data_IF_443576535277
#
_entry.id   IF_443576535277
#
_cell.length_a   1.000
_cell.length_b   1.000
_cell.length_c   1.000
_cell.angle_alpha   90.00
_cell.angle_beta   90.00
_cell.angle_gamma   90.00
#
_symmetry.space_group_name_H-M   'P 1'
#
loop_
_entity.id
_entity.type
_entity.pdbx_description
1 polymer ?
#
# COMPACT_ATOMS: atom_id res chain seq x y z
N UNK A 1 -1.22 1.19 -21.08
CA UNK A 1 -0.91 1.46 -22.01
C UNK A 1 -1.98 0.53 -23.62
N UNK A 2 -2.33 -0.46 -23.15
CA UNK A 2 -2.89 -1.33 -24.26
C UNK A 2 -4.61 -1.19 -24.90
N UNK A 3 -5.03 -0.31 -23.23
CA UNK A 3 -6.99 0.14 -24.04
C UNK A 3 -6.33 1.18 -24.85
N UNK A 4 -5.47 2.35 -24.58
CA UNK A 4 -5.20 3.60 -25.55
C UNK A 4 -4.95 3.20 -26.73
N UNK A 5 -3.87 2.67 -26.88
CA UNK A 5 -3.55 2.08 -28.35
C UNK A 5 -4.95 1.19 -28.85
N UNK A 6 -5.88 0.69 -27.89
CA UNK A 6 -7.07 -0.03 -29.01
C UNK A 6 -8.10 0.84 -29.02
N UNK A 7 -8.39 1.62 -28.26
CA UNK A 7 -8.84 3.25 -28.82
C UNK A 7 -8.49 3.20 -30.04
N UNK A 8 -7.45 4.14 -29.57
CA UNK A 8 -7.35 5.03 -30.64
C UNK A 8 -7.49 3.65 -32.26
N UNK A 9 -6.38 2.82 -32.27
CA UNK A 9 -7.14 1.70 -33.35
C UNK A 9 -8.43 1.71 -33.89
N UNK A 10 -9.30 1.72 -33.06
CA UNK A 10 -10.75 1.55 -33.13
C UNK A 10 -11.48 3.01 -33.96
N UNK A 11 -10.74 3.76 -33.74
CA UNK A 11 -10.94 5.15 -34.23
C UNK A 11 -10.25 5.61 -35.59
N UNK A 12 -9.42 5.49 -35.72
CA UNK A 12 -8.34 5.06 -36.83
C UNK A 12 -9.06 4.03 -38.14
N UNK A 13 -9.68 3.26 -37.48
CA UNK A 13 -10.24 2.08 -38.57
C UNK A 13 -11.88 2.55 -38.71
N UNK A 14 -12.41 3.61 -38.01
CA UNK A 14 -13.88 4.31 -38.07
C UNK A 14 -13.70 5.41 -39.02
N UNK A 15 -12.64 6.37 -39.04
CA UNK A 15 -12.18 7.29 -39.44
C UNK A 15 -11.90 7.46 -40.46
N UNK A 16 -10.73 6.67 -40.72
CA UNK A 16 -9.77 6.38 -42.00
C UNK A 16 -10.22 5.06 -42.76
N UNK A 17 -10.89 4.21 -42.21
CA UNK A 17 -11.05 2.90 -42.85
C UNK A 17 -10.01 2.10 -43.21
N UNK A 18 -9.07 1.97 -42.65
CA UNK A 18 -7.77 1.33 -42.98
C UNK A 18 -6.88 1.36 -41.13
N UNK A 19 -6.11 0.49 -41.32
CA UNK A 19 -5.56 -0.02 -39.87
C UNK A 19 -3.94 0.33 -39.57
N UNK A 20 -3.66 1.21 -38.51
CA UNK A 20 -1.89 1.22 -38.44
C UNK A 20 -1.25 0.00 -37.71
N UNK A 21 -0.18 -0.59 -38.52
CA UNK A 21 0.96 -1.66 -37.97
C UNK A 21 1.21 -1.47 -37.44
N UNK A 22 1.52 -0.74 -36.42
CA UNK A 22 1.90 -0.26 -34.84
C UNK A 22 0.92 -0.68 -33.86
N UNK A 23 -0.49 -0.87 -34.37
CA UNK A 23 -1.56 -0.87 -32.97
C UNK A 23 -1.96 -2.36 -33.07
N UNK A 24 -2.24 -2.97 -31.87
CA UNK A 24 -3.23 -4.09 -32.67
C UNK A 24 -4.68 -3.88 -33.38
N UNK A 25 -4.76 -4.99 -34.11
CA UNK A 25 -6.53 -4.92 -34.65
C UNK A 25 -7.41 -6.00 -33.80
N UNK A 26 -8.59 -5.45 -33.62
CA UNK A 26 -9.43 -5.78 -32.88
C UNK A 26 -9.93 -7.24 -33.18
N UNK A 27 -9.77 -7.84 -32.35
CA UNK A 27 -10.58 -9.32 -32.83
C UNK A 27 -11.68 -9.91 -33.73
N UNK A 28 -11.80 -10.41 -34.88
CA UNK A 28 -12.69 -10.96 -35.74
C UNK A 28 -12.24 -9.76 -36.59
N UNK A 29 -11.66 -8.63 -37.05
CA UNK A 29 -12.14 -8.00 -37.85
C UNK A 29 -10.22 -7.77 -39.17
N UNK A 30 -11.08 -8.04 -40.56
CA UNK A 30 -9.74 -8.07 -41.22
C UNK A 30 -8.90 -6.69 -41.89
N UNK A 31 -9.55 -5.78 -41.39
CA UNK A 31 -9.31 -4.28 -42.04
C UNK A 31 -7.69 -4.32 -42.80
N UNK A 32 -7.99 -3.49 -43.79
CA UNK A 32 -6.40 -2.88 -44.70
C UNK A 32 -5.72 -2.53 -44.20
N UNK A 33 -4.23 -3.04 -44.19
CA UNK A 33 -3.50 -1.58 -43.71
C UNK A 33 -3.12 -0.43 -44.30
N UNK A 34 -2.72 0.98 -43.73
CA UNK A 34 -3.15 2.11 -44.38
C UNK A 34 -1.95 2.29 -45.39
N UNK A 35 -0.65 1.27 -45.19
CA UNK A 35 0.71 1.46 -45.93
C UNK A 35 -0.20 0.43 -47.96
N UNK A 36 -0.75 -0.45 -47.32
CA UNK A 36 -1.07 -1.28 -48.50
C UNK A 36 -2.42 -0.74 -49.45
N UNK A 37 -2.94 0.40 -48.84
CA UNK A 37 -4.18 1.02 -49.59
C UNK A 37 -3.77 1.36 -50.55
N UNK A 38 -4.98 1.80 -51.89
CA UNK A 38 -4.80 3.37 -52.83
C UNK A 38 -5.28 4.25 -52.13
N UNK A 39 -4.08 5.15 -52.48
CA UNK A 39 -4.12 6.08 -51.85
C UNK A 39 -3.60 6.33 -50.51
N UNK A 40 -2.64 5.55 -49.98
CA UNK A 40 -1.71 5.25 -48.89
C UNK A 40 -0.98 6.74 -48.32
N UNK A 41 -0.91 7.53 -49.16
CA UNK A 41 -0.56 9.23 -48.74
C UNK A 41 -1.68 9.86 -47.93
N UNK A 42 -2.78 10.00 -48.68
CA UNK A 42 -4.16 10.71 -48.21
C UNK A 42 -5.09 9.61 -46.78
N UNK A 43 -4.61 8.33 -46.65
CA UNK A 43 -4.78 7.40 -45.21
C UNK A 43 -3.89 7.43 -44.46
N UNK A 44 -2.44 7.70 -44.79
CA UNK A 44 -1.31 8.83 -43.40
C UNK A 44 -1.38 9.85 -42.89
N UNK A 45 -2.02 10.76 -43.59
CA UNK A 45 -2.48 11.79 -43.77
C UNK A 45 -3.83 11.99 -42.71
N UNK A 46 -4.41 11.48 -42.99
CA UNK A 46 -5.70 10.84 -41.83
C UNK A 46 -5.26 10.60 -40.32
N UNK A 47 -4.34 9.43 -40.83
CA UNK A 47 -3.74 8.97 -39.24
C UNK A 47 -3.17 10.07 -38.51
N UNK A 48 -2.46 11.08 -38.98
CA UNK A 48 -1.18 11.84 -38.94
C UNK A 48 -2.61 13.58 -38.11
N UNK A 49 -3.35 13.77 -38.80
CA UNK A 49 -4.67 14.37 -38.46
C UNK A 49 -5.36 14.37 -37.04
N UNK A 50 -5.57 12.92 -37.16
CA UNK A 50 -6.56 12.29 -35.68
C UNK A 50 -5.76 11.94 -35.05
N UNK A 51 -3.86 12.01 -35.05
CA UNK A 51 -3.24 11.94 -33.66
C UNK A 51 -2.68 13.25 -33.43
N UNK A 52 -2.86 14.14 -34.26
CA UNK A 52 -2.29 15.29 -34.21
C UNK A 52 -3.03 16.43 -33.10
N UNK A 53 -2.50 16.42 -32.09
CA UNK A 53 -3.57 17.28 -30.76
C UNK A 53 -3.87 18.61 -31.34
N UNK A 54 -3.92 19.08 -32.71
CA UNK A 54 -4.24 20.48 -32.89
C UNK A 54 -5.13 20.77 -32.55
N UNK A 55 -6.37 19.33 -32.59
CA UNK A 55 -7.99 20.44 -31.99
C UNK A 55 -8.71 20.69 -33.02
N UNK A 56 -8.42 20.04 -34.52
CA UNK A 56 -9.06 20.83 -35.54
C UNK A 56 -9.73 19.38 -36.13
N UNK A 57 -9.04 18.41 -35.10
CA UNK A 57 -9.38 16.95 -36.00
C UNK A 57 -10.60 16.25 -35.07
N UNK A 58 -11.12 17.29 -33.43
CA UNK A 58 -11.70 16.83 -32.57
C UNK A 58 -11.78 15.47 -31.94
N UNK A 59 -10.52 14.39 -32.20
CA UNK A 59 -10.34 13.38 -31.25
C UNK A 59 -9.09 13.95 -29.94
N UNK A 60 -10.07 14.44 -29.08
CA UNK A 60 -9.12 13.85 -27.93
C UNK A 60 -8.89 12.46 -27.18
N UNK A 61 -7.80 12.10 -26.92
CA UNK A 61 -7.56 10.55 -26.20
C UNK A 61 -8.34 10.32 -25.07
N UNK A 62 -8.07 11.55 -24.36
CA UNK A 62 -8.35 11.70 -22.69
C UNK A 62 -10.07 11.83 -22.60
N UNK A 63 -10.58 12.58 -23.39
CA UNK A 63 -12.03 12.67 -23.15
C UNK A 63 -12.76 11.48 -24.29
N UNK A 64 -12.31 11.02 -24.96
CA UNK A 64 -13.16 9.57 -25.60
C UNK A 64 -12.78 8.16 -25.32
N UNK A 65 -11.21 8.61 -24.91
CA UNK A 65 -11.22 6.96 -24.53
C UNK A 65 -11.32 6.99 -22.80
N UNK A 66 -12.34 6.12 -22.14
CA UNK A 66 -12.44 6.15 -20.80
C UNK A 66 -11.52 4.58 -20.49
N UNK A 67 -10.52 4.82 -20.58
CA UNK A 67 -9.40 4.00 -19.74
C UNK A 67 -8.92 4.22 -18.65
N UNK A 68 -9.67 3.37 -17.74
CA UNK A 68 -9.58 3.52 -15.86
C UNK A 68 -8.00 2.85 -16.23
N UNK A 69 -6.85 3.11 -15.06
CA UNK A 69 -5.86 2.20 -14.58
C UNK A 69 -6.60 1.15 -13.91
N UNK A 70 -5.25 -0.13 -14.40
CA UNK A 70 -5.87 -1.25 -14.07
C UNK A 70 -5.05 -1.36 -12.56
N UNK A 71 -5.70 -2.30 -11.93
CA UNK A 71 -6.11 -2.63 -10.06
C UNK A 71 -4.32 -3.35 -10.16
N UNK A 72 -3.99 -4.36 -11.24
CA UNK A 72 -2.90 -5.12 -11.02
C UNK A 72 -1.83 -4.62 -11.87
N UNK A 73 -0.57 -3.87 -11.79
CA UNK A 73 0.16 -4.03 -12.50
C UNK A 73 1.77 -4.21 -12.30
N UNK A 74 2.50 -4.49 -12.80
CA UNK A 74 3.97 -4.45 -12.53
C UNK A 74 4.93 -3.40 -13.27
N UNK A 75 5.24 -2.74 -12.37
CA UNK A 75 6.10 -1.28 -12.90
C UNK A 75 7.68 -1.31 -12.70
N UNK A 76 8.81 -1.74 -13.55
CA UNK A 76 10.01 -1.71 -13.29
C UNK A 76 10.73 -0.40 -12.93
N UNK A 77 10.94 0.26 -12.52
CA UNK A 77 12.29 1.17 -12.01
C UNK A 77 12.91 1.03 -12.65
N UNK A 78 13.74 2.17 -13.14
CA UNK A 78 14.60 2.31 -14.39
C UNK A 78 15.72 2.76 -13.76
N UNK A 79 16.79 2.78 -13.42
CA UNK A 79 18.07 3.46 -13.06
C UNK A 79 19.31 3.47 -14.38
N UNK A 80 19.57 4.75 -14.98
CA UNK A 80 20.13 4.23 -16.12
C UNK A 80 21.78 4.86 -15.80
N UNK A 81 22.79 3.98 -16.20
CA UNK A 81 24.51 4.59 -16.02
C UNK A 81 24.96 4.13 -17.23
N UNK A 82 25.52 5.33 -18.01
CA UNK A 82 26.46 5.42 -19.61
C UNK A 82 27.86 5.50 -19.39
N UNK A 83 28.62 4.53 -20.05
CA UNK A 83 30.17 4.57 -19.90
C UNK A 83 30.48 4.75 -21.35
N UNK A 84 31.50 4.61 -21.82
CA UNK A 84 32.25 4.81 -23.04
C UNK A 84 32.48 3.56 -23.45
N UNK A 85 31.86 2.80 -24.46
CA UNK A 85 31.81 1.76 -25.18
C UNK A 85 32.48 2.04 -26.75
N UNK A 86 33.81 1.16 -27.02
CA UNK A 86 34.42 -0.16 -26.07
C UNK A 86 35.57 1.32 -25.18
N UNK A 87 35.89 0.32 -24.26
CA UNK A 87 36.94 1.54 -23.39
C UNK A 87 38.35 1.27 -24.18
N UNK A 88 39.23 2.75 -23.91
CA UNK A 88 40.66 2.82 -24.94
C UNK A 88 41.39 1.11 -24.64
N UNK A 89 41.28 1.06 -23.78
CA UNK A 89 41.98 -0.16 -23.18
C UNK A 89 41.85 -1.62 -23.90
N UNK A 90 40.48 -1.45 -24.24
CA UNK A 90 39.29 -3.06 -24.70
C UNK A 90 39.26 -2.62 -26.21
N UNK A 91 39.77 -4.09 -26.80
CA UNK A 91 40.11 -3.88 -28.18
C UNK A 91 38.80 -5.69 -28.33
N UNK A 92 37.64 -5.05 -29.02
CA UNK A 92 36.77 -6.16 -28.96
C UNK A 92 37.23 -7.42 -30.14
N UNK A 93 36.89 -8.60 -29.28
CA UNK A 93 37.90 -10.14 -29.72
C UNK A 93 37.80 -9.73 -31.72
N UNK A 94 36.53 -9.10 -32.48
CA UNK A 94 36.35 -9.32 -33.65
C UNK A 94 37.47 -8.28 -34.60
N UNK A 95 37.45 -6.97 -33.56
CA UNK A 95 38.89 -6.35 -34.47
C UNK A 95 40.34 -6.88 -33.82
N UNK A 96 40.29 -8.03 -33.06
CA UNK A 96 41.73 -8.82 -32.70
C UNK A 96 42.56 -9.22 -34.23
N UNK A 97 41.20 -9.82 -34.77
CA UNK A 97 42.11 -10.39 -36.09
C UNK A 97 41.40 -8.84 -37.35
N UNK A 98 42.74 -9.14 -38.26
CA UNK A 98 42.59 -7.75 -39.31
C UNK A 98 41.78 -8.01 -40.14
N UNK A 99 40.85 -9.08 -40.12
CA UNK A 99 39.56 -9.66 -41.03
C UNK A 99 38.42 -9.95 -40.56
N UNK A 100 37.89 -9.39 -39.91
CA UNK A 100 36.75 -9.93 -39.40
C UNK A 100 35.25 -9.43 -40.74
N UNK A 101 34.56 -10.98 -40.37
CA UNK A 101 33.03 -10.58 -41.26
C UNK A 101 32.17 -10.22 -40.35
N UNK A 102 32.10 -8.99 -40.08
CA UNK A 102 30.73 -8.82 -39.13
C UNK A 102 29.65 -9.05 -39.79
N UNK A 103 28.24 -10.02 -39.79
CA UNK A 103 27.43 -10.16 -40.76
C UNK A 103 27.20 -9.16 -42.16
N UNK A 104 27.40 -8.17 -41.60
CA UNK A 104 26.78 -6.65 -42.61
C UNK A 104 28.19 -5.76 -42.94
N UNK A 105 29.48 -6.00 -42.06
CA UNK A 105 30.34 -4.68 -42.32
C UNK A 105 31.88 -5.29 -42.16
N UNK A 106 32.32 -4.83 -43.53
CA UNK A 106 33.55 -5.53 -43.77
C UNK A 106 34.78 -4.28 -43.07
N UNK A 107 35.69 -5.04 -42.52
CA UNK A 107 37.08 -3.98 -42.27
C UNK A 107 38.13 -4.38 -42.48
N UNK A 108 39.19 -3.90 -43.00
CA UNK A 108 40.78 -4.15 -43.47
C UNK A 108 41.75 -3.80 -42.64
N UNK A 109 41.56 -3.05 -41.82
CA UNK A 109 42.32 -2.57 -40.12
C UNK A 109 41.48 -2.67 -39.31
N UNK A 110 42.17 -3.13 -38.32
CA UNK A 110 42.03 -3.41 -36.57
C UNK A 110 41.83 -2.19 -36.26
N UNK A 111 42.06 -0.38 -36.54
CA UNK A 111 42.04 0.46 -36.25
C UNK A 111 40.39 1.19 -36.77
N UNK A 112 39.68 0.69 -38.30
CA UNK A 112 38.93 0.77 -38.57
C UNK A 112 37.67 -0.28 -37.94
N UNK A 113 38.04 -1.03 -37.65
CA UNK A 113 36.33 -1.94 -36.85
C UNK A 113 36.27 -1.46 -35.53
N UNK A 114 37.22 -0.83 -34.93
CA UNK A 114 37.32 -0.18 -33.44
C UNK A 114 36.42 1.13 -33.67
N UNK A 115 36.93 1.76 -34.55
CA UNK A 115 36.16 3.16 -35.20
C UNK A 115 34.71 3.23 -35.33
N UNK A 116 34.38 1.92 -36.31
CA UNK A 116 32.54 1.44 -36.44
C UNK A 116 32.25 1.15 -34.74
N UNK A 117 32.85 0.83 -34.14
CA UNK A 117 32.17 -0.13 -32.56
C UNK A 117 32.53 1.40 -31.92
N UNK A 118 33.09 2.32 -32.20
CA UNK A 118 32.86 3.91 -31.35
C UNK A 118 31.53 4.87 -31.91
N UNK A 119 31.51 4.51 -32.73
CA UNK A 119 30.68 5.24 -33.53
C UNK A 119 29.09 4.87 -33.54
N UNK A 120 29.20 3.49 -34.06
CA UNK A 120 27.96 2.69 -34.72
C UNK A 120 27.23 1.70 -33.67
N UNK A 121 28.01 1.44 -32.80
CA UNK A 121 27.47 0.22 -31.57
C UNK A 121 27.04 0.88 -30.44
N UNK A 122 26.12 0.22 -29.50
CA UNK A 122 25.78 0.37 -28.18
C UNK A 122 26.30 -0.87 -27.68
N UNK A 123 26.55 -0.80 -26.41
CA UNK A 123 26.09 -1.95 -25.20
C UNK A 123 24.82 -1.69 -24.61
N UNK A 124 23.89 -2.42 -24.40
CA UNK A 124 22.83 -2.35 -23.58
C UNK A 124 23.05 -3.40 -22.74
N UNK A 125 23.54 -3.23 -21.43
CA UNK A 125 23.20 -4.30 -20.52
C UNK A 125 21.99 -4.15 -19.65
N UNK A 126 21.00 -4.99 -19.30
CA UNK A 126 19.71 -5.08 -18.41
C UNK A 126 19.76 -5.55 -17.16
N UNK A 127 19.85 -5.84 -16.25
CA UNK A 127 19.72 -6.39 -14.83
C UNK A 127 18.98 -5.94 -14.19
N UNK A 128 18.52 -6.46 -12.85
CA UNK A 128 18.18 -6.17 -11.48
C UNK A 128 18.70 -5.44 -11.02
N UNK A 129 18.74 -4.72 -10.33
CA UNK A 129 19.92 -3.55 -9.42
C UNK A 129 19.65 -4.43 -8.03
N UNK A 130 18.94 -5.26 -7.32
CA UNK A 130 18.57 -6.09 -6.07
C UNK A 130 17.23 -7.18 -6.88
N UNK A 131 17.64 -8.34 -6.01
CA UNK A 131 16.92 -9.73 -6.02
C UNK A 131 15.38 -9.56 -5.33
N UNK A 132 14.99 -7.89 -4.77
CA UNK A 132 14.16 -7.62 -4.06
C UNK A 132 13.03 -7.12 -4.97
N UNK A 133 11.66 -7.28 -4.40
CA UNK A 133 10.70 -6.86 -5.28
C UNK A 133 9.53 -6.06 -4.25
N UNK A 134 8.92 -4.79 -4.50
CA UNK A 134 7.88 -4.31 -3.94
C UNK A 134 6.64 -4.09 -4.15
N UNK A 135 5.52 -4.56 -3.80
CA UNK A 135 4.29 -4.52 -3.58
C UNK A 135 3.77 -3.09 -3.26
N UNK A 136 3.31 -2.33 -3.47
CA UNK A 136 1.76 -1.10 -3.46
C UNK A 136 0.24 -1.95 -3.76
N UNK A 137 0.25 -2.22 -2.51
CA UNK A 137 -1.57 -2.84 -2.03
C UNK A 137 -2.27 -1.40 -1.16
N UNK A 138 -3.22 -1.41 -2.51
CA UNK A 138 -4.61 -0.49 -1.77
C UNK A 138 -5.35 -1.20 -0.72
N UNK A 139 -5.39 -0.88 0.24
CA UNK A 139 -6.99 -1.80 1.06
C UNK A 139 -8.10 -0.71 1.26
N UNK A 140 -9.11 -0.91 2.11
CA UNK A 140 -9.96 0.08 2.28
C UNK A 140 -10.22 0.44 4.06
N UNK A 141 -9.94 1.94 3.52
CA UNK A 141 -9.61 2.60 5.12
C UNK A 141 -10.49 2.41 6.07
N UNK A 142 -12.01 1.88 5.88
CA UNK A 142 -12.57 1.81 6.77
C UNK A 142 -13.75 0.17 6.43
N UNK A 143 -13.61 -1.00 7.16
CA UNK A 143 -14.31 -2.02 6.42
C UNK A 143 -15.85 -2.00 7.03
N UNK A 144 -16.41 -2.73 6.36
CA UNK A 144 -18.00 -2.78 7.46
C UNK A 144 -17.66 -3.42 8.72
N UNK A 145 -16.86 -4.53 8.99
CA UNK A 145 -16.69 -4.82 10.13
C UNK A 145 -16.20 -3.88 11.30
N UNK A 146 -15.46 -3.07 10.90
CA UNK A 146 -15.24 -1.94 11.54
C UNK A 146 -16.55 -0.86 12.37
N UNK A 147 -17.19 -0.71 11.30
CA UNK A 147 -18.48 0.02 10.95
C UNK A 147 -19.44 -0.39 11.92
N UNK A 148 -19.75 -2.04 11.70
CA UNK A 148 -20.44 -2.43 12.87
C UNK A 148 -19.81 -2.30 14.28
N UNK A 149 -18.48 -2.47 14.17
CA UNK A 149 -18.07 -3.14 15.45
C UNK A 149 -18.13 -1.82 16.46
N UNK A 150 -18.10 -0.27 15.14
CA UNK A 150 -17.77 1.36 15.88
C UNK A 150 -19.70 1.22 16.53
N UNK A 151 -20.62 0.76 15.67
CA UNK A 151 -22.01 1.24 15.94
C UNK A 151 -22.31 0.38 17.11
N UNK A 152 -22.35 -1.29 16.98
CA UNK A 152 -22.48 -1.91 18.00
C UNK A 152 -21.80 -1.56 19.42
N UNK A 153 -20.56 -1.22 19.78
CA UNK A 153 -20.15 -0.32 21.22
C UNK A 153 -20.73 0.57 21.28
N UNK A 154 -21.37 1.70 20.42
CA UNK A 154 -21.97 2.60 20.68
C UNK A 154 -23.37 2.47 21.47
N UNK A 155 -24.27 1.89 20.42
CA UNK A 155 -25.68 1.05 21.13
C UNK A 155 -25.74 0.35 22.66
N UNK A 156 -24.60 -0.31 22.36
CA UNK A 156 -24.25 -1.30 23.57
C UNK A 156 -24.12 -0.66 24.71
N UNK A 157 -23.55 0.28 24.75
CA UNK A 157 -23.20 1.70 25.46
C UNK A 157 -24.63 1.97 26.16
N UNK A 158 -25.32 2.67 25.19
CA UNK A 158 -26.47 3.22 25.29
C UNK A 158 -27.45 2.27 26.01
N UNK A 159 -27.46 0.94 25.53
CA UNK A 159 -28.77 -0.08 25.83
C UNK A 159 -28.16 -0.37 27.44
N UNK A 160 -26.89 -0.28 27.91
CA UNK A 160 -26.21 -1.01 29.16
C UNK A 160 -27.08 -0.08 29.98
N UNK A 161 -26.56 1.18 29.72
CA UNK A 161 -27.11 2.69 30.79
C UNK A 161 -28.76 2.49 30.68
N UNK A 162 -29.35 1.81 29.93
CA UNK A 162 -30.67 2.05 29.75
C UNK A 162 -31.40 1.12 30.45
N UNK A 163 -30.81 -0.31 30.62
CA UNK A 163 -31.42 -1.49 31.79
C UNK A 163 -30.49 -1.43 33.47
N UNK A 164 -29.45 -0.58 33.24
CA UNK A 164 -29.08 0.20 34.68
C UNK A 164 -30.50 0.64 35.54
N UNK A 165 -30.48 1.59 34.80
CA UNK A 165 -32.05 2.91 35.02
C UNK A 165 -33.29 2.22 35.17
N UNK A 166 -33.81 1.15 34.52
CA UNK A 166 -34.76 0.58 34.42
C UNK A 166 -34.87 -0.44 35.89
N UNK A 167 -33.56 -1.21 36.34
CA UNK A 167 -33.51 -2.07 37.27
C UNK A 167 -33.40 -1.14 38.64
N UNK A 168 -33.09 -0.05 38.50
CA UNK A 168 -33.30 1.01 39.40
C UNK A 168 -34.54 1.41 39.81
N UNK A 169 -35.29 1.88 38.67
CA UNK A 169 -36.97 2.57 39.09
C UNK A 169 -37.74 1.38 39.71
N UNK A 170 -37.28 -0.45 39.55
CA UNK A 170 -37.84 -1.16 39.89
C UNK A 170 -37.84 -1.34 40.77
N UNK A 171 -36.15 -1.37 41.56
CA UNK A 171 -36.09 -1.23 43.05
C UNK A 171 -36.48 -0.20 43.61
N UNK A 172 -36.64 0.84 42.87
CA UNK A 172 -37.23 2.26 44.06
C UNK A 172 -38.51 1.74 44.03
N UNK A 173 -39.18 1.54 42.79
CA UNK A 173 -40.81 0.92 43.22
C UNK A 173 -41.43 -0.08 44.06
N UNK A 174 -40.83 -0.66 44.45
CA UNK A 174 -40.62 -2.68 45.31
C UNK A 174 -40.11 -1.68 46.90
N UNK A 175 -39.33 -0.95 46.77
CA UNK A 175 -38.90 -0.26 48.38
C UNK A 175 -40.18 0.59 48.46
N UNK A 176 -40.63 1.36 47.89
CA UNK A 176 -41.43 2.29 48.09
C UNK A 176 -43.08 1.36 48.36
N UNK A 177 -43.44 0.15 47.56
CA UNK A 177 -44.51 -0.51 47.60
C UNK A 177 -44.61 -1.27 49.27
N UNK A 178 -42.91 -1.59 49.66
CA UNK A 178 -42.86 -2.12 50.77
C UNK A 178 -42.82 -1.00 51.77
N UNK A 179 -42.35 -0.39 51.92
CA UNK A 179 -42.73 1.07 52.50
C UNK A 179 -44.37 1.55 52.96
N UNK A 180 -44.82 1.19 51.82
CA UNK A 180 -46.28 1.66 51.81
C UNK A 180 -47.40 0.90 52.74
N UNK A 181 -46.84 -0.60 52.33
CA UNK A 181 -47.02 -1.84 52.99
C UNK A 181 -47.33 -1.71 54.43
N UNK A 182 -45.67 -1.46 55.23
CA UNK A 182 -45.01 -1.50 56.33
C UNK A 182 -45.28 -0.25 56.70
N UNK A 183 -46.02 0.46 57.62
CA UNK A 183 -45.89 1.35 58.54
C UNK A 183 -46.85 1.26 59.64
N UNK A 184 -45.74 1.38 61.23
CA UNK A 184 -44.34 1.04 61.11
C UNK A 184 -43.97 0.21 62.71
N UNK A 185 -43.47 -0.59 62.06
CA UNK A 185 -42.67 -1.14 62.91
C UNK A 185 -40.86 -1.44 62.87
N UNK A 186 -40.13 -0.61 63.56
CA UNK A 186 -38.42 -1.74 63.13
C UNK A 186 -37.95 -1.50 61.52
N UNK A 187 -36.82 -0.51 61.41
CA UNK A 187 -35.61 0.17 60.58
C UNK A 187 -35.57 -1.42 59.83
N UNK A 188 -36.16 -1.23 58.71
CA UNK A 188 -35.00 -1.95 57.42
C UNK A 188 -33.71 -0.97 57.33
N UNK A 189 -32.39 -2.10 57.75
CA UNK A 189 -31.52 -1.65 57.73
C UNK A 189 -31.00 -2.34 56.79
N UNK A 190 -30.58 -1.95 55.39
CA UNK A 190 -29.93 -2.62 54.29
C UNK A 190 -28.29 -3.84 54.67
N UNK A 191 -29.27 -5.05 55.12
CA UNK A 191 -27.81 -5.69 55.44
C UNK A 191 -26.91 -6.28 53.87
N UNK A 192 -27.51 -5.64 52.98
CA UNK A 192 -26.22 -5.55 51.59
C UNK A 192 -25.15 -5.00 51.81
N UNK A 193 -24.82 -3.47 52.52
CA UNK A 193 -23.90 -3.06 52.71
C UNK A 193 -23.04 -3.45 54.04
N UNK A 194 -23.75 -3.80 55.20
CA UNK A 194 -22.93 -4.83 56.10
C UNK A 194 -22.00 -5.92 55.77
N UNK A 195 -22.57 -6.52 54.35
CA UNK A 195 -21.97 -7.65 54.25
C UNK A 195 -20.77 -7.55 53.01
N UNK A 196 -20.98 -6.53 52.11
CA UNK A 196 -20.43 -5.96 51.34
C UNK A 196 -19.12 -5.28 51.68
N UNK A 197 -19.30 -4.60 52.66
CA UNK A 197 -17.84 -4.39 53.49
C UNK A 197 -17.55 -4.93 54.28
N UNK A 198 -18.03 -6.07 55.02
CA UNK A 198 -17.44 -7.05 55.50
C UNK A 198 -16.60 -7.98 54.41
N UNK A 199 -16.94 -8.25 53.37
CA UNK A 199 -16.56 -8.72 51.85
C UNK A 199 -15.32 -7.93 51.66
N UNK A 200 -15.39 -6.40 51.85
CA UNK A 200 -14.16 -5.39 51.24
C UNK A 200 -13.33 -5.26 52.32
N UNK A 201 -13.21 -5.55 53.34
CA UNK A 201 -12.01 -5.48 54.62
C UNK A 201 -11.87 -6.84 54.49
N UNK A 202 -12.41 -7.89 53.94
CA UNK A 202 -11.87 -9.09 54.21
C UNK A 202 -10.76 -8.89 53.07
N UNK A 203 -11.22 -8.70 52.09
CA UNK A 203 -9.57 -8.53 50.69
C UNK A 203 -8.56 -7.57 51.10
N UNK A 204 -9.13 -6.75 51.65
CA UNK A 204 -7.82 -5.90 51.93
C UNK A 204 -6.84 -6.29 53.47
N UNK A 205 -7.86 -6.90 54.17
CA UNK A 205 -6.59 -7.79 55.04
C UNK A 205 -5.66 -8.80 54.30
N UNK A 206 -6.60 -9.52 53.31
CA UNK A 206 -5.48 -10.29 52.59
C UNK A 206 -4.80 -9.60 51.81
N UNK A 207 -4.70 -8.41 51.28
CA UNK A 207 -3.44 -8.23 50.75
C UNK A 207 -2.60 -7.11 51.22
N UNK A 208 -2.82 -6.91 52.56
CA UNK A 208 -2.23 -6.34 53.38
C UNK A 208 -1.26 -7.56 54.18
N UNK A 209 -1.55 -8.77 54.22
CA UNK A 209 -0.99 -9.79 55.25
C UNK A 209 0.19 -9.91 53.78
N UNK A 210 -0.23 -10.14 52.90
CA UNK A 210 0.81 -10.43 51.61
C UNK A 210 1.66 -9.86 51.03
N UNK A 211 1.49 -8.36 51.79
CA UNK A 211 2.28 -7.48 51.79
C UNK A 211 3.48 -7.56 52.82
N UNK A 212 3.38 -8.00 53.72
CA UNK A 212 4.01 -7.94 55.25
C UNK A 212 4.57 -9.43 54.81
N UNK A 213 3.78 -10.29 54.09
CA UNK A 213 5.07 -11.37 54.14
C UNK A 213 5.87 -11.27 53.32
N UNK A 214 5.94 -10.24 51.51
CA UNK A 214 6.47 -9.95 50.94
C UNK A 214 7.57 -9.29 51.31
N UNK A 215 7.68 -8.37 52.39
CA UNK A 215 8.55 -7.81 53.60
C UNK A 215 9.35 -8.48 54.47
N UNK A 216 8.72 -9.55 54.39
CA UNK A 216 9.78 -10.39 55.54
C UNK A 216 10.22 -11.48 54.77
N UNK A 217 9.72 -11.66 53.58
CA UNK A 217 10.87 -12.75 52.88
C UNK A 217 12.00 -11.65 52.02
N UNK A 218 11.68 -10.44 51.79
CA UNK A 218 12.50 -9.37 51.65
C UNK A 218 13.26 -8.84 52.40
N UNK A 219 13.16 -9.16 53.69
CA UNK A 219 14.17 -9.09 54.74
C UNK A 219 15.34 -9.70 55.19
N UNK A 220 15.09 -11.08 54.44
CA UNK A 220 16.16 -12.43 55.41
C UNK A 220 17.31 -12.56 54.08
N UNK A 221 17.55 -11.88 52.95
CA UNK A 221 18.79 -12.28 51.82
C UNK A 221 19.29 -10.66 51.63
N UNK A 222 20.44 -10.80 52.15
CA UNK A 222 22.08 -10.06 51.88
C UNK A 222 22.39 -8.96 51.64
N UNK A 223 22.87 -7.97 52.45
CA UNK A 223 23.47 -7.48 52.52
C UNK A 223 24.85 -7.89 52.20
N UNK A 224 25.80 -8.06 51.51
CA UNK A 224 27.39 -7.48 51.31
C UNK A 224 27.87 -8.62 49.97
N UNK A 225 28.53 -8.01 49.07
CA UNK A 225 29.95 -7.17 48.75
C UNK A 225 29.88 -6.49 47.53
N UNK A 226 30.71 -5.27 47.49
CA UNK A 226 30.65 -4.48 46.40
C UNK A 226 30.77 -4.52 45.33
N UNK A 227 31.19 -3.88 44.35
CA UNK A 227 32.02 -2.81 44.10
C UNK A 227 31.19 -2.47 42.43
N UNK A 228 31.20 -0.75 42.11
CA UNK A 228 31.16 -0.27 41.50
C UNK A 228 30.70 -0.45 39.55
N UNK A 229 29.56 0.39 39.35
CA UNK A 229 29.99 1.30 38.07
C UNK A 229 28.34 1.92 38.03
N UNK A 230 28.23 3.48 38.01
CA UNK A 230 28.04 4.58 37.68
C UNK A 230 26.28 4.71 37.75
N UNK A 231 25.95 5.69 38.25
CA UNK A 231 24.58 6.18 38.31
C UNK A 231 24.12 7.29 36.96
N UNK A 232 23.35 6.98 36.35
CA UNK A 232 22.91 7.98 35.01
C UNK A 232 22.00 9.07 35.84
N UNK A 233 22.62 10.35 35.55
CA UNK A 233 21.49 11.53 36.29
C UNK A 233 20.00 11.44 36.53
N UNK A 234 19.69 12.49 37.66
CA UNK A 234 18.44 12.69 37.68
C UNK A 234 18.19 13.49 36.84
N UNK A 235 16.62 12.79 36.51
CA UNK A 235 15.44 14.24 35.81
C UNK A 235 15.06 14.94 36.64
N UNK A 236 15.31 16.47 36.76
CA UNK A 236 14.67 16.91 37.39
C UNK A 236 13.09 17.42 37.09
N UNK A 237 12.20 17.37 38.00
CA UNK A 237 11.01 18.04 37.77
C UNK A 237 10.99 19.38 38.09
N UNK A 238 10.47 19.32 36.37
CA UNK A 238 9.67 20.78 35.68
C UNK A 238 8.30 20.63 36.34
N UNK A 239 8.63 22.24 37.24
CA UNK A 239 7.37 23.02 37.35
C UNK A 239 6.83 23.93 35.91
#
# INVERSE_FOLDING_TARGET
EACIRSCLQDKIIAQCACYDPAYAIPPNSNPISCGKVANSDVKVDCIFNLTDNDGLTGFDVNSQCSCPQNCIQSYYKVTLSTSRWPAAAYTPPECVKNKGVAPYVFWDTSGDCRKFYEEETVLVEVYYERMNYQILAESPAYPLINLVSDTGGSVGLWLGMSVISVIEFLTMLLLLICYFLARPTDAYHPKFDEKQKKDDDLILQEYLNERERQYQLGHGDLYQKDNHMVLPPAVQSSK
#
